data_IF_985666490130
#
_entry.id   IF_985666490130
#
_cell.length_a   1.000
_cell.length_b   1.000
_cell.length_c   1.000
_cell.angle_alpha   90.00
_cell.angle_beta   90.00
_cell.angle_gamma   90.00
#
_symmetry.space_group_name_H-M   'P 1'
#
loop_
_entity.id
_entity.type
_entity.pdbx_description
1 polymer ?
#
# COMPACT_ATOMS: atom_id res chain seq x y z
N UNK A 1 -14.16 17.60 4.88
CA UNK A 1 -12.54 17.78 4.67
C UNK A 1 -11.83 16.56 4.90
N UNK A 2 -11.05 16.44 3.39
CA UNK A 2 -10.41 14.77 3.01
C UNK A 2 -9.51 15.11 4.35
N UNK A 3 -9.15 13.81 4.97
CA UNK A 3 -7.99 13.78 5.73
C UNK A 3 -6.52 13.46 5.17
N UNK A 4 -6.51 13.67 3.44
CA UNK A 4 -5.24 13.38 3.20
C UNK A 4 -4.47 14.31 3.13
N UNK A 5 -2.97 14.21 3.38
CA UNK A 5 -1.94 15.08 2.89
C UNK A 5 -0.93 14.24 2.43
N UNK A 6 0.09 15.08 2.22
CA UNK A 6 1.50 15.12 1.75
C UNK A 6 2.50 14.52 2.64
N UNK A 7 3.02 13.65 2.65
CA UNK A 7 4.37 13.40 3.39
C UNK A 7 5.68 12.80 2.62
N UNK A 8 6.49 13.08 3.43
CA UNK A 8 7.88 12.73 3.06
C UNK A 8 7.83 10.84 3.17
N UNK A 9 8.43 10.10 2.23
CA UNK A 9 8.16 8.78 2.31
C UNK A 9 9.35 7.85 3.50
N UNK A 10 10.34 9.14 4.20
CA UNK A 10 11.15 8.55 4.88
C UNK A 10 10.52 8.39 6.11
N UNK A 11 9.46 9.48 6.47
CA UNK A 11 8.88 9.85 7.53
C UNK A 11 7.63 8.28 8.25
N UNK A 12 7.61 7.66 6.78
CA UNK A 12 6.68 7.05 6.54
C UNK A 12 7.19 5.47 7.19
N UNK A 13 9.14 5.06 6.67
CA UNK A 13 9.30 4.29 6.30
C UNK A 13 9.34 3.52 5.17
N UNK A 14 8.74 3.98 4.24
CA UNK A 14 8.55 4.07 2.52
C UNK A 14 9.69 4.10 2.04
N UNK A 15 10.54 3.18 1.23
CA UNK A 15 11.29 3.11 0.53
C UNK A 15 10.81 3.02 -1.55
N UNK A 16 11.16 4.19 -1.99
CA UNK A 16 10.64 4.51 -3.30
C UNK A 16 12.34 4.64 -4.08
N UNK A 17 12.07 3.50 -4.85
CA UNK A 17 12.95 3.27 -5.73
C UNK A 17 12.72 2.44 -7.33
N UNK A 18 13.54 2.71 -8.08
CA UNK A 18 13.12 2.21 -9.46
C UNK A 18 13.64 0.75 -9.19
N UNK A 19 12.95 -0.48 -10.36
CA UNK A 19 13.27 -1.69 -10.76
C UNK A 19 14.47 -1.37 -11.83
N UNK A 20 15.70 -2.10 -11.39
CA UNK A 20 16.84 -2.04 -12.29
C UNK A 20 16.06 -3.39 -13.26
N UNK A 21 16.58 -2.34 -14.74
CA UNK A 21 15.62 -2.97 -16.36
C UNK A 21 14.76 -2.68 -16.38
N UNK A 22 14.11 -1.64 -15.97
CA UNK A 22 12.45 -1.30 -15.78
C UNK A 22 12.34 -0.29 -15.42
N UNK A 23 13.65 0.63 -15.26
CA UNK A 23 13.28 2.46 -14.51
C UNK A 23 12.39 2.98 -15.48
N UNK A 24 11.94 2.87 -17.00
CA UNK A 24 11.30 3.59 -17.78
C UNK A 24 9.85 3.31 -17.15
N UNK A 25 9.36 2.63 -16.12
CA UNK A 25 7.74 2.88 -15.62
C UNK A 25 7.82 3.31 -14.53
N UNK A 26 8.88 4.14 -13.88
CA UNK A 26 8.98 4.84 -12.70
C UNK A 26 9.37 4.27 -11.30
N UNK A 27 8.52 4.71 -10.22
CA UNK A 27 9.20 4.54 -9.36
C UNK A 27 8.08 3.60 -8.69
N UNK A 28 8.58 2.87 -7.65
CA UNK A 28 8.39 1.22 -7.35
C UNK A 28 7.76 2.30 -5.78
N UNK A 29 7.35 1.50 -4.28
CA UNK A 29 7.30 1.89 -3.33
C UNK A 29 7.27 0.65 -2.30
N UNK A 30 8.19 0.30 -1.79
CA UNK A 30 8.62 -0.58 -0.85
C UNK A 30 8.08 -0.28 1.01
N UNK A 31 8.10 -1.47 1.50
CA UNK A 31 7.61 -0.87 3.03
C UNK A 31 8.15 -2.46 3.48
N UNK A 32 9.17 -1.67 4.90
CA UNK A 32 9.81 -2.78 5.49
C UNK A 32 9.37 -3.45 6.35
N UNK A 33 9.68 -4.36 7.41
CA UNK A 33 8.95 -5.23 8.26
C UNK A 33 8.67 -4.50 9.55
N UNK A 34 9.35 -2.94 9.64
CA UNK A 34 9.52 -1.81 10.98
C UNK A 34 8.66 -0.83 10.22
N UNK A 35 8.28 -0.47 8.81
CA UNK A 35 7.39 0.38 8.27
C UNK A 35 5.93 0.19 9.58
N UNK A 36 5.57 1.47 9.19
CA UNK A 36 4.13 1.84 10.14
C UNK A 36 3.10 2.06 8.80
N UNK A 37 3.10 1.49 7.65
CA UNK A 37 2.58 2.05 6.60
C UNK A 37 1.98 1.07 6.01
N UNK A 38 0.58 0.96 5.81
CA UNK A 38 -0.10 -0.27 4.66
C UNK A 38 -0.37 0.89 3.75
N UNK A 39 -1.23 0.14 2.84
CA UNK A 39 -1.65 1.09 1.60
C UNK A 39 -2.84 0.46 0.72
N UNK A 40 -3.45 1.56 -0.21
CA UNK A 40 -4.23 0.79 -1.13
C UNK A 40 -3.71 1.34 -2.64
N UNK A 41 -3.65 1.03 -3.13
CA UNK A 41 -3.55 1.22 -4.70
C UNK A 41 -4.33 1.69 -5.97
N UNK A 42 -4.67 3.17 -6.54
CA UNK A 42 -5.84 2.59 -7.37
C UNK A 42 -5.34 1.85 -8.55
N UNK A 43 -6.66 1.16 -8.68
CA UNK A 43 -6.17 0.57 -10.10
C UNK A 43 -6.42 1.50 -11.60
N UNK A 44 -7.22 3.07 -11.58
CA UNK A 44 -7.48 3.38 -12.26
C UNK A 44 -6.10 4.68 -12.52
N UNK A 45 -5.54 4.77 -11.72
CA UNK A 45 -4.17 5.53 -12.42
C UNK A 45 -2.75 4.40 -11.43
N UNK A 46 -2.65 4.07 -10.80
CA UNK A 46 -1.42 3.48 -9.70
C UNK A 46 -1.32 4.46 -8.50
N UNK A 47 -1.84 5.29 -8.20
CA UNK A 47 -1.73 6.37 -7.04
C UNK A 47 -1.71 5.23 -5.50
N UNK A 48 -0.89 5.35 -4.33
CA UNK A 48 -1.27 4.90 -3.48
C UNK A 48 -1.67 5.43 -2.83
N UNK A 49 -2.60 5.20 -1.86
CA UNK A 49 -2.97 6.05 -0.65
C UNK A 49 -2.38 5.02 0.39
N UNK A 50 -1.20 5.52 1.31
CA UNK A 50 -0.87 4.97 2.80
C UNK A 50 -1.88 5.70 4.46
N UNK A 51 -1.73 4.65 4.85
CA UNK A 51 -1.96 4.38 6.43
C UNK A 51 -1.37 3.83 6.81
N UNK A 52 -1.89 4.27 8.60
CA UNK A 52 -1.13 3.81 9.90
C UNK A 52 -2.11 2.40 9.99
N UNK A 53 -1.70 1.13 9.48
CA UNK A 53 -2.56 0.15 10.07
C UNK A 53 -3.07 -0.32 11.34
N UNK A 54 -2.19 0.31 12.66
CA UNK A 54 -2.65 0.14 13.82
C UNK A 54 -3.60 1.45 13.80
N UNK A 55 -3.80 2.38 13.28
CA UNK A 55 -5.11 3.15 13.51
C UNK A 55 -5.87 2.98 12.35
N UNK A 56 -5.90 2.71 11.53
CA UNK A 56 -6.90 2.35 10.55
C UNK A 56 -7.92 1.30 11.07
N UNK A 57 -8.85 1.84 11.53
CA UNK A 57 -10.39 0.82 12.16
C UNK A 57 -10.48 -0.54 11.91
N UNK A 58 -10.70 -0.37 10.57
CA UNK A 58 -10.52 -1.94 10.03
C UNK A 58 -9.67 -2.65 9.78
N UNK A 59 -8.18 -1.91 9.46
CA UNK A 59 -7.09 -3.01 9.71
C UNK A 59 -6.63 -3.15 11.14
N UNK A 60 -7.20 -2.53 12.14
CA UNK A 60 -6.55 -2.40 13.48
C UNK A 60 -7.96 -3.77 14.69
N UNK A 61 -9.20 -4.26 13.47
CA UNK A 61 -10.12 -5.04 14.24
C UNK A 61 -9.44 -6.32 14.62
N UNK A 62 -9.99 -6.22 15.99
CA UNK A 62 -10.04 -7.50 16.63
C UNK A 62 -10.58 -8.78 15.38
N UNK A 63 -9.78 -9.92 15.45
CA UNK A 63 -10.64 -11.22 15.32
C UNK A 63 -11.86 -11.50 16.00
N UNK A 64 -12.84 -11.78 15.03
CA UNK A 64 -13.76 -12.11 16.37
C UNK A 64 -13.68 -13.97 16.79
N UNK A 65 -13.87 -14.03 18.19
CA UNK A 65 -13.79 -15.81 18.41
C UNK A 65 -13.83 -16.45 17.86
N UNK A 66 -15.43 -16.83 16.74
CA UNK A 66 -15.79 -17.30 16.29
C UNK A 66 -14.66 -17.52 14.55
N UNK A 67 -13.79 -17.10 14.37
CA UNK A 67 -12.89 -16.94 13.18
C UNK A 67 -12.18 -17.96 13.87
N UNK A 68 -11.53 -18.70 13.29
CA UNK A 68 -10.21 -19.70 13.84
C UNK A 68 -8.73 -18.86 13.19
N UNK A 69 -7.81 -19.70 13.81
CA UNK A 69 -6.37 -18.81 13.76
C UNK A 69 -6.28 -18.76 12.64
N UNK A 70 -6.32 -20.39 11.73
CA UNK A 70 -5.55 -20.27 10.38
C UNK A 70 -6.78 -21.40 10.20
N UNK A 71 -6.23 -21.35 8.27
CA UNK A 71 -7.33 -22.43 7.62
C UNK A 71 -8.12 -21.61 6.83
N UNK A 72 -9.08 -22.19 6.26
CA UNK A 72 -9.62 -21.45 4.89
C UNK A 72 -10.63 -20.41 5.63
N UNK A 73 -11.09 -20.43 6.86
CA UNK A 73 -12.15 -19.35 7.17
C UNK A 73 -11.39 -18.50 7.60
N UNK A 74 -10.57 -18.57 8.02
CA UNK A 74 -9.41 -17.04 8.28
C UNK A 74 -9.05 -16.66 7.04
N UNK A 75 -8.69 -16.86 6.43
CA UNK A 75 -8.24 -16.82 4.93
C UNK A 75 -9.11 -15.98 3.90
N UNK A 76 -10.38 -16.43 4.22
CA UNK A 76 -11.56 -15.50 4.00
C UNK A 76 -11.97 -14.06 5.09
N UNK A 77 -11.85 -14.54 6.17
CA UNK A 77 -12.01 -13.24 6.75
C UNK A 77 -11.09 -12.30 6.68
N UNK A 78 -9.68 -12.56 6.52
CA UNK A 78 -9.05 -11.63 6.13
C UNK A 78 -8.81 -10.50 4.94
N UNK A 79 -9.24 -11.86 4.14
CA UNK A 79 -9.28 -11.85 2.17
C UNK A 79 -10.70 -10.09 2.95
N UNK A 80 -11.57 -10.74 3.38
CA UNK A 80 -12.81 -9.89 3.24
C UNK A 80 -12.08 -8.54 4.15
N UNK A 81 -11.66 -8.45 5.07
CA UNK A 81 -10.99 -7.76 5.89
C UNK A 81 -10.24 -6.58 5.24
N UNK A 82 -9.41 -6.94 3.94
CA UNK A 82 -8.49 -6.57 3.15
C UNK A 82 -9.52 -5.82 2.12
N UNK A 83 -10.41 -6.37 1.61
CA UNK A 83 -11.19 -5.53 0.74
C UNK A 83 -12.21 -4.78 1.41
N UNK A 84 -12.63 -4.61 2.62
CA UNK A 84 -13.47 -3.60 3.58
C UNK A 84 -12.39 -2.26 3.68
N UNK A 85 -11.26 -2.78 3.96
CA UNK A 85 -9.86 -1.90 3.78
C UNK A 85 -10.08 -0.73 2.52
N UNK A 86 -10.03 -1.20 1.64
CA UNK A 86 -9.82 -0.84 0.35
C UNK A 86 -10.79 0.06 -0.34
N UNK A 87 -12.27 -0.73 0.20
CA UNK A 87 -13.16 0.63 -0.28
C UNK A 87 -13.82 1.29 1.32
N UNK A 88 -12.59 1.55 2.43
CA UNK A 88 -13.02 2.33 3.17
C UNK A 88 -12.21 3.90 2.21
N UNK A 89 -11.39 3.47 1.62
CA UNK A 89 -10.24 4.68 1.33
C UNK A 89 -11.08 6.01 0.46
N UNK A 90 -10.70 7.27 0.86
CA UNK A 90 -10.99 8.16 0.52
C UNK A 90 -10.91 7.89 -0.85
N UNK A 91 -11.46 9.09 -1.87
CA UNK A 91 -11.26 9.42 -3.79
C UNK A 91 -9.66 9.51 -3.67
N UNK A 92 -9.36 8.65 -4.64
CA UNK A 92 -8.24 9.12 -5.05
C UNK A 92 -7.67 10.57 -4.94
N UNK A 93 -6.42 10.82 -4.39
CA UNK A 93 -6.21 12.40 -4.56
C UNK A 93 -5.76 12.80 -6.29
N UNK A 94 -5.34 11.99 -6.90
CA UNK A 94 -5.11 12.02 -8.55
C UNK A 94 -6.25 12.02 -9.11
N UNK A 95 -6.85 10.91 -9.51
CA UNK A 95 -8.21 11.16 -10.37
C UNK A 95 -9.34 10.50 -10.06
N UNK A 96 -9.83 11.32 -8.51
CA UNK A 96 -11.22 11.10 -8.20
C UNK A 96 -12.10 9.90 -7.50
N UNK A 97 -11.26 8.49 -8.04
CA UNK A 97 -12.34 7.60 -8.67
C UNK A 97 -11.80 6.87 -6.93
N UNK A 98 -13.11 6.08 -6.36
CA UNK A 98 -13.10 5.02 -5.34
C UNK A 98 -12.55 3.25 -5.57
N UNK A 99 -12.31 3.48 -6.85
CA UNK A 99 -11.39 1.79 -7.34
C UNK A 99 -10.37 1.47 -6.70
N UNK A 100 -9.93 0.79 -5.49
CA UNK A 100 -8.85 0.59 -5.21
C UNK A 100 -8.55 -1.10 -4.98
N UNK A 101 -7.70 -1.64 -5.73
CA UNK A 101 -8.10 -2.97 -6.27
C UNK A 101 -6.73 -3.97 -5.53
N UNK A 102 -5.69 -3.24 -4.97
CA UNK A 102 -4.41 -3.62 -4.39
C UNK A 102 -4.16 -3.45 -2.86
N UNK A 103 -4.19 -3.79 -2.19
CA UNK A 103 -3.70 -3.81 -1.04
C UNK A 103 -2.27 -3.65 -0.98
N UNK A 104 -1.18 -3.26 -0.19
CA UNK A 104 -0.11 -3.02 -0.04
C UNK A 104 0.49 -2.62 1.31
N UNK A 105 1.66 -3.98 1.58
CA UNK A 105 2.37 -4.31 2.90
C UNK A 105 3.50 -4.58 2.45
N UNK A 106 4.30 -4.90 3.45
CA UNK A 106 5.78 -5.47 3.31
C UNK A 106 6.30 -6.92 2.71
N UNK A 107 5.10 -7.26 2.22
CA UNK A 107 4.88 -8.84 1.29
C UNK A 107 4.26 -8.88 0.30
N UNK A 108 3.54 -7.58 0.20
CA UNK A 108 2.54 -7.48 -1.48
C UNK A 108 2.80 -5.80 -1.91
N UNK A 109 3.87 -6.03 -2.95
CA UNK A 109 4.78 -4.79 -3.83
C UNK A 109 3.19 -4.25 -4.48
N UNK A 110 3.46 -3.02 -4.55
CA UNK A 110 2.37 -2.06 -5.49
C UNK A 110 3.01 -2.27 -6.89
N UNK A 111 2.11 -1.99 -7.94
CA UNK A 111 2.68 -1.71 -9.38
C UNK A 111 3.36 -0.59 -9.83
N UNK A 112 4.77 -0.21 -10.68
CA UNK A 112 5.16 0.34 -11.18
C UNK A 112 3.94 1.84 -11.54
N UNK A 113 4.69 2.95 -11.67
CA UNK A 113 3.91 3.58 -11.70
C UNK A 113 3.14 4.00 -12.86
N UNK A 114 3.36 3.90 -13.89
CA UNK A 114 2.30 3.09 -15.34
C UNK A 114 1.19 2.13 -15.34
N UNK A 115 1.45 1.34 -13.70
CA UNK A 115 0.67 0.01 -13.70
C UNK A 115 1.41 -0.76 -14.13
N UNK A 116 2.77 -1.02 -14.63
CA UNK A 116 3.28 -2.33 -14.89
C UNK A 116 3.01 -3.26 -13.71
N UNK A 117 3.33 -4.20 -13.57
CA UNK A 117 3.77 -5.57 -12.76
C UNK A 117 4.85 -6.05 -12.98
N UNK A 118 5.88 -6.21 -11.95
CA UNK A 118 7.20 -6.91 -12.21
C UNK A 118 6.87 -8.45 -11.43
N UNK A 119 7.81 -9.27 -11.46
CA UNK A 119 7.78 -10.59 -10.90
C UNK A 119 8.40 -10.27 -9.40
N UNK A 120 7.85 -10.67 -8.46
CA UNK A 120 8.43 -10.07 -7.39
C UNK A 120 9.14 -11.90 -6.34
N UNK A 121 8.83 -12.83 -7.01
CA UNK A 121 9.25 -13.98 -6.99
C UNK A 121 10.93 -13.82 -7.28
N UNK A 122 11.30 -13.42 -8.03
CA UNK A 122 12.48 -13.46 -8.27
C UNK A 122 13.96 -12.85 -7.34
N UNK A 123 14.41 -13.65 -7.22
CA UNK A 123 15.83 -13.35 -5.80
C UNK A 123 16.73 -12.30 -6.48
N UNK A 124 16.65 -12.05 -7.68
CA UNK A 124 18.08 -11.21 -8.46
C UNK A 124 17.00 -9.79 -8.85
N UNK A 125 15.95 -9.20 -7.75
CA UNK A 125 15.41 -8.06 -7.79
C UNK A 125 16.30 -6.86 -7.51
N UNK A 126 17.04 -6.34 -8.20
CA UNK A 126 18.23 -5.03 -8.04
C UNK A 126 17.28 -3.72 -8.07
N UNK A 127 17.28 -2.65 -6.95
CA UNK A 127 16.59 -1.55 -6.60
C UNK A 127 17.53 -0.69 -6.74
N UNK A 128 17.28 0.49 -7.63
CA UNK A 128 17.91 1.82 -7.49
C UNK A 128 17.21 2.94 -6.86
N UNK A 129 17.84 3.01 -5.68
CA UNK A 129 17.27 3.60 -4.45
C UNK A 129 16.78 5.11 -4.85
N UNK A 130 15.68 6.01 -4.83
CA UNK A 130 16.02 7.34 -4.31
C UNK A 130 15.55 7.93 -3.00
N UNK A 131 16.00 9.01 -2.78
CA UNK A 131 16.06 9.69 -1.43
C UNK A 131 15.01 10.19 -1.30
N UNK A 132 14.56 9.16 0.06
CA UNK A 132 12.81 8.98 0.63
C UNK A 132 12.47 10.31 1.35
N UNK A 133 13.82 11.18 1.35
CA UNK A 133 13.15 12.58 2.11
C UNK A 133 13.19 13.57 1.39
N UNK A 134 13.12 13.04 -0.26
CA UNK A 134 12.77 13.58 -1.27
C UNK A 134 11.90 13.22 -2.28
N UNK A 135 10.90 12.18 -2.21
CA UNK A 135 9.82 12.03 -2.70
C UNK A 135 8.29 11.85 -1.56
N UNK A 136 7.36 12.69 -1.37
CA UNK A 136 6.41 13.33 -1.42
C UNK A 136 5.22 11.66 -1.78
N UNK A 137 4.62 11.59 -0.58
CA UNK A 137 2.83 10.39 -1.01
C UNK A 137 2.01 10.76 -0.54
N UNK A 138 1.24 10.28 -0.58
CA UNK A 138 -0.49 10.43 0.11
C UNK A 138 -0.39 9.76 1.22
N UNK A 139 -1.06 10.43 2.11
CA UNK A 139 -1.02 9.91 3.57
C UNK A 139 -2.47 9.90 4.05
N UNK A 140 -3.18 9.03 4.02
CA UNK A 140 -5.04 9.33 4.82
C UNK A 140 -4.60 8.93 6.57
N UNK A 141 -4.81 9.99 7.49
CA UNK A 141 -5.38 10.38 8.47
C UNK A 141 -6.90 9.89 9.21
N UNK A 142 -6.88 8.68 9.62
CA UNK A 142 -8.30 8.48 10.15
C UNK A 142 -8.45 9.43 11.26
N UNK A 143 -9.89 9.88 11.30
CA UNK A 143 -10.19 10.84 12.49
C UNK A 143 -10.93 10.21 13.33
#
# INVERSE_FOLDING_TARGET
MSNLNLRYADELGIQPAKVKGMEQHGLCFFTWHDSEAAGGQCFCCNTIVWVNPRENTVLSEVRPNSVPSSGDEYRKYYQDKLNRFLLSLPPCPSCGETKYDRFINNVSFPRLADGTDFDDSREDIELINSAPNSVEVWWFRES
#
